data_IF_953964197009
#
_entry.id   IF_953964197009
#
_cell.length_a   1.000
_cell.length_b   1.000
_cell.length_c   1.000
_cell.angle_alpha   90.00
_cell.angle_beta   90.00
_cell.angle_gamma   90.00
#
_symmetry.space_group_name_H-M   'P 1'
#
loop_
_entity.id
_entity.type
_entity.pdbx_description
1 polymer ?
#
# COMPACT_ATOMS: atom_id res chain seq x y z
N UNK A 1 4.59 -66.80 22.37
CA UNK A 1 4.72 -65.80 22.72
C UNK A 1 3.54 -65.34 24.03
N UNK A 2 3.16 -65.31 24.97
CA UNK A 2 2.25 -65.18 25.54
C UNK A 2 2.41 -63.75 26.71
N UNK A 3 1.63 -63.08 25.93
CA UNK A 3 0.88 -61.49 26.51
C UNK A 3 0.22 -61.80 28.01
N UNK A 4 0.96 -61.05 28.93
CA UNK A 4 0.62 -61.46 30.09
C UNK A 4 -0.55 -60.53 30.54
N UNK A 5 -1.59 -61.49 30.79
CA UNK A 5 -3.01 -61.03 31.30
C UNK A 5 -3.19 -59.79 32.08
N UNK A 6 -2.77 -59.50 32.78
CA UNK A 6 -2.27 -58.15 33.58
C UNK A 6 -2.74 -56.99 32.88
N UNK A 7 -1.76 -56.93 31.73
CA UNK A 7 -1.43 -55.94 30.89
C UNK A 7 -2.54 -55.45 29.87
N UNK A 8 -3.18 -56.65 29.47
CA UNK A 8 -4.93 -56.56 28.78
C UNK A 8 -5.84 -55.20 29.98
N UNK A 9 -5.61 -56.08 30.80
CA UNK A 9 -6.72 -55.64 32.14
C UNK A 9 -6.49 -53.94 32.80
N UNK A 10 -5.24 -53.84 32.58
CA UNK A 10 -4.47 -52.53 33.20
C UNK A 10 -5.13 -51.19 31.79
N UNK A 11 -4.69 -51.51 30.44
CA UNK A 11 -5.22 -51.07 28.85
C UNK A 11 -6.76 -50.78 29.19
N UNK A 12 -7.23 -51.78 29.65
CA UNK A 12 -8.60 -51.29 29.46
C UNK A 12 -9.58 -50.34 30.55
N UNK A 13 -8.76 -50.76 31.53
CA UNK A 13 -9.17 -49.46 32.85
C UNK A 13 -8.42 -48.29 32.46
N UNK A 14 -7.56 -48.03 31.86
CA UNK A 14 -6.96 -46.90 31.41
C UNK A 14 -8.02 -46.53 30.29
N UNK A 15 -8.26 -47.18 29.61
CA UNK A 15 -9.16 -46.50 28.36
C UNK A 15 -10.49 -46.27 28.78
N UNK A 16 -11.14 -47.14 29.52
CA UNK A 16 -12.48 -46.98 30.15
C UNK A 16 -12.67 -45.62 31.08
N UNK A 17 -11.57 -45.08 32.03
CA UNK A 17 -11.81 -44.03 32.53
C UNK A 17 -11.15 -43.03 31.56
N UNK A 18 -10.59 -42.77 30.45
CA UNK A 18 -10.48 -41.81 29.53
C UNK A 18 -11.54 -41.15 28.71
N UNK A 19 -12.13 -42.65 28.44
CA UNK A 19 -13.76 -42.46 28.19
C UNK A 19 -14.98 -41.83 29.16
N UNK A 20 -14.38 -42.33 30.44
CA UNK A 20 -15.47 -41.78 31.24
C UNK A 20 -15.42 -39.90 31.51
N UNK A 21 -14.29 -39.41 31.41
CA UNK A 21 -13.48 -38.19 31.48
C UNK A 21 -14.17 -37.82 30.40
N UNK A 22 -14.02 -37.54 29.17
CA UNK A 22 -14.67 -37.26 28.05
C UNK A 22 -16.35 -37.49 27.78
N UNK A 23 -17.00 -38.28 28.12
CA UNK A 23 -18.24 -38.36 28.42
C UNK A 23 -18.89 -37.69 29.33
N UNK A 24 -18.49 -37.18 30.37
CA UNK A 24 -18.57 -36.39 31.79
C UNK A 24 -18.94 -34.94 31.57
N UNK A 25 -17.91 -34.47 30.52
CA UNK A 25 -17.82 -33.14 30.39
C UNK A 25 -18.71 -32.13 29.49
N UNK A 26 -19.63 -33.30 28.53
CA UNK A 26 -20.61 -32.54 27.70
C UNK A 26 -21.99 -31.06 28.33
N UNK A 27 -21.90 -30.76 29.78
CA UNK A 27 -22.49 -30.01 30.36
C UNK A 27 -21.23 -28.33 30.18
N UNK A 28 -20.62 -28.40 30.72
CA UNK A 28 -19.80 -27.62 30.81
C UNK A 28 -19.23 -26.74 29.49
N UNK A 29 -18.90 -28.13 28.35
CA UNK A 29 -17.96 -27.48 26.94
C UNK A 29 -18.77 -27.08 26.03
N UNK A 30 -20.36 -26.87 26.13
CA UNK A 30 -20.90 -25.80 24.85
C UNK A 30 -20.70 -24.67 26.00
N UNK A 31 -20.52 -24.50 27.23
CA UNK A 31 -20.32 -22.85 27.57
C UNK A 31 -18.77 -22.26 27.51
N UNK A 32 -17.68 -23.06 27.23
CA UNK A 32 -16.80 -22.44 27.13
C UNK A 32 -16.21 -22.70 25.55
N UNK A 33 -17.35 -23.48 24.34
CA UNK A 33 -17.11 -23.28 23.58
C UNK A 33 -17.29 -22.23 22.57
N UNK A 34 -19.22 -22.05 23.58
CA UNK A 34 -19.63 -20.65 22.61
C UNK A 34 -18.47 -19.80 22.99
N UNK A 35 -18.35 -19.53 24.10
CA UNK A 35 -17.08 -18.19 24.75
C UNK A 35 -15.92 -18.19 24.03
N UNK A 36 -15.43 -19.20 23.60
CA UNK A 36 -14.10 -19.19 22.58
C UNK A 36 -14.92 -19.00 21.34
N UNK A 37 -15.83 -19.31 20.51
CA UNK A 37 -16.41 -19.15 19.42
C UNK A 37 -16.66 -17.76 19.14
N UNK A 38 -17.15 -16.59 20.23
CA UNK A 38 -17.27 -15.35 20.21
C UNK A 38 -15.81 -14.90 20.68
N UNK A 39 -15.50 -15.01 21.54
CA UNK A 39 -14.15 -14.43 21.40
C UNK A 39 -13.45 -14.35 19.69
N UNK A 40 -13.22 -15.69 19.43
CA UNK A 40 -13.08 -15.66 17.58
C UNK A 40 -13.45 -14.82 16.83
N UNK A 41 -14.93 -14.25 16.83
CA UNK A 41 -15.47 -13.98 16.23
C UNK A 41 -15.68 -12.28 16.39
N UNK A 42 -15.27 -11.95 17.96
CA UNK A 42 -15.04 -10.28 18.35
C UNK A 42 -13.55 -9.93 17.72
N UNK A 43 -12.44 -11.01 17.42
CA UNK A 43 -11.20 -10.82 16.88
C UNK A 43 -11.81 -10.53 15.65
N UNK A 44 -12.20 -11.45 15.24
CA UNK A 44 -12.39 -11.17 13.19
C UNK A 44 -13.15 -10.39 13.08
N UNK A 45 -14.08 -9.43 13.66
CA UNK A 45 -14.94 -8.32 13.31
C UNK A 45 -13.49 -7.16 13.41
N UNK A 46 -12.92 -7.41 14.75
CA UNK A 46 -12.06 -6.14 14.69
C UNK A 46 -11.02 -5.97 13.87
N UNK A 47 -10.43 -7.05 13.56
CA UNK A 47 -9.83 -7.36 12.24
C UNK A 47 -9.90 -7.05 10.76
N UNK A 48 -11.36 -6.88 10.45
CA UNK A 48 -11.80 -6.74 9.64
C UNK A 48 -11.99 -5.62 9.64
N UNK A 49 -12.54 -4.83 10.46
CA UNK A 49 -12.70 -2.73 11.02
C UNK A 49 -11.26 -2.34 10.11
N UNK A 50 -10.09 -2.86 11.17
CA UNK A 50 -8.82 -2.38 10.72
C UNK A 50 -8.46 -2.62 9.37
N UNK A 51 -8.44 -3.24 8.68
CA UNK A 51 -8.33 -3.46 7.20
C UNK A 51 -8.71 -2.98 6.55
N UNK A 52 -10.49 -2.52 6.58
CA UNK A 52 -10.95 -1.84 5.51
C UNK A 52 -10.32 -0.05 6.22
N UNK A 53 -10.31 0.41 7.27
CA UNK A 53 -9.39 1.20 7.72
C UNK A 53 -8.22 1.61 6.82
N UNK A 54 -7.32 0.97 6.93
CA UNK A 54 -5.92 0.91 6.03
C UNK A 54 -6.48 1.08 4.86
N UNK A 55 -7.45 0.35 3.85
CA UNK A 55 -7.39 0.34 3.02
C UNK A 55 -7.87 1.33 2.06
N UNK A 56 -8.97 1.95 2.92
CA UNK A 56 -8.82 3.13 2.88
C UNK A 56 -8.18 4.31 2.74
N UNK A 57 -7.03 4.38 3.40
CA UNK A 57 -5.73 5.70 3.12
C UNK A 57 -5.40 5.25 2.20
N UNK A 58 -4.63 3.84 1.45
CA UNK A 58 -4.08 3.24 0.63
C UNK A 58 -4.33 3.60 -0.36
N UNK A 59 -5.50 3.19 -0.48
CA UNK A 59 -6.98 3.90 -2.02
C UNK A 59 -6.21 5.78 -2.26
N UNK A 60 -6.67 6.60 -1.29
CA UNK A 60 -6.11 8.07 -0.96
C UNK A 60 -4.87 8.50 -1.71
N UNK A 61 -3.97 7.68 -0.64
CA UNK A 61 -2.44 7.78 -1.34
C UNK A 61 -2.51 7.52 -2.77
N UNK A 62 -2.61 6.47 -3.22
CA UNK A 62 -2.51 5.46 -4.83
C UNK A 62 -3.63 6.80 -5.82
N UNK A 63 -4.68 7.16 -5.65
CA UNK A 63 -5.02 7.87 -6.53
C UNK A 63 -4.38 9.55 -6.78
N UNK A 64 -3.61 10.43 -5.47
CA UNK A 64 -3.03 11.07 -5.72
C UNK A 64 -1.85 10.66 -6.50
N UNK A 65 -1.44 10.04 -6.15
CA UNK A 65 0.48 9.41 -7.31
C UNK A 65 -0.06 9.35 -8.81
N UNK A 66 -1.45 9.11 -8.83
CA UNK A 66 -1.66 9.02 -10.28
C UNK A 66 -2.14 10.34 -10.75
N UNK A 67 -2.45 11.03 -10.04
CA UNK A 67 -2.80 12.34 -10.34
C UNK A 67 -1.66 13.29 -10.26
N UNK A 68 -0.65 13.20 -9.42
CA UNK A 68 0.70 13.65 -9.71
C UNK A 68 1.71 13.36 -11.32
N UNK A 69 1.53 11.69 -11.35
CA UNK A 69 2.39 11.26 -12.79
C UNK A 69 1.25 11.85 -13.58
N UNK A 70 0.61 11.83 -13.95
CA UNK A 70 -0.64 11.84 -14.95
C UNK A 70 -0.25 14.13 -15.39
N UNK A 71 -0.32 14.63 -14.23
CA UNK A 71 0.33 16.17 -14.07
C UNK A 71 1.83 16.25 -14.58
N UNK A 72 2.21 15.48 -14.44
CA UNK A 72 3.95 15.77 -14.99
C UNK A 72 4.16 15.19 -16.18
N UNK A 73 3.79 14.37 -16.48
CA UNK A 73 3.36 13.49 -17.74
C UNK A 73 3.27 14.71 -18.92
N UNK A 74 1.68 15.01 -18.44
CA UNK A 74 0.79 16.05 -19.34
C UNK A 74 1.74 17.54 -19.56
N UNK A 75 2.30 17.68 -18.74
CA UNK A 75 3.45 19.11 -18.64
C UNK A 75 4.61 18.73 -19.07
N UNK A 76 5.29 17.78 -19.05
CA UNK A 76 6.65 17.25 -19.89
C UNK A 76 6.05 17.67 -21.64
N UNK A 77 4.69 17.09 -21.88
CA UNK A 77 4.09 16.84 -23.28
C UNK A 77 4.18 18.19 -23.56
N UNK A 78 3.39 19.46 -23.27
CA UNK A 78 3.41 20.79 -23.20
C UNK A 78 4.90 20.95 -23.37
N UNK A 79 5.57 21.42 -22.24
CA UNK A 79 6.73 21.70 -22.45
C UNK A 79 7.54 21.33 -24.04
N UNK A 80 7.63 20.16 -23.98
CA UNK A 80 8.42 19.35 -25.83
C UNK A 80 7.20 19.95 -26.96
N UNK A 81 6.01 20.37 -26.77
CA UNK A 81 5.54 20.53 -28.17
C UNK A 81 5.70 22.16 -28.06
N UNK A 82 6.03 22.97 -26.81
CA UNK A 82 6.05 25.11 -27.24
C UNK A 82 7.63 24.71 -27.87
N UNK A 83 7.30 26.22 -28.82
CA UNK A 83 9.02 26.27 -29.03
C UNK A 83 10.11 26.37 -28.25
N UNK A 84 11.25 25.89 -29.14
CA UNK A 84 12.42 26.49 -28.66
C UNK A 84 12.87 27.60 -28.54
N UNK A 85 13.30 28.14 -27.19
CA UNK A 85 13.96 29.31 -26.66
C UNK A 85 15.19 29.18 -25.69
N UNK A 86 16.16 29.68 -26.51
CA UNK A 86 17.82 28.91 -26.04
C UNK A 86 17.54 30.04 -24.78
N UNK A 87 17.36 31.03 -24.33
CA UNK A 87 17.23 31.78 -23.26
C UNK A 87 16.00 31.88 -21.55
N UNK A 88 14.83 30.71 -22.43
CA UNK A 88 14.20 30.77 -21.54
C UNK A 88 14.59 30.32 -19.95
N UNK A 89 14.45 30.81 -19.01
CA UNK A 89 14.53 30.14 -17.96
C UNK A 89 13.23 28.99 -17.33
N UNK A 90 12.05 29.13 -17.71
CA UNK A 90 10.43 28.68 -17.79
C UNK A 90 10.10 28.64 -18.64
N UNK A 91 9.26 27.64 -18.92
CA UNK A 91 7.75 27.37 -20.08
C UNK A 91 6.60 27.50 -19.22
N UNK A 92 5.37 27.98 -20.34
CA UNK A 92 4.41 28.15 -19.32
C UNK A 92 3.55 26.59 -18.84
N UNK A 93 2.87 26.48 -17.52
CA UNK A 93 2.13 25.73 -17.14
C UNK A 93 0.90 25.42 -17.67
N UNK A 94 0.50 23.46 -17.46
CA UNK A 94 -0.77 23.59 -17.73
C UNK A 94 -1.66 24.02 -16.65
N UNK A 95 -2.45 24.02 -16.30
CA UNK A 95 -4.15 23.99 -15.45
C UNK A 95 -3.99 23.03 -14.29
N UNK A 96 -3.42 23.38 -12.94
CA UNK A 96 -3.70 22.33 -12.26
C UNK A 96 -4.62 21.57 -11.13
N UNK A 97 -4.90 20.61 -11.11
CA UNK A 97 -6.18 20.70 -9.96
C UNK A 97 -6.07 21.26 -8.96
N UNK A 98 -7.05 21.32 -8.29
CA UNK A 98 -7.24 22.02 -6.79
C UNK A 98 -6.18 21.32 -6.13
N UNK A 99 -5.33 22.25 -4.92
CA UNK A 99 -4.68 22.01 -4.43
C UNK A 99 -3.08 21.79 -4.87
N UNK A 100 -2.86 21.62 -5.99
CA UNK A 100 -2.05 21.42 -6.52
C UNK A 100 -0.97 22.50 -7.61
N UNK A 101 0.07 22.42 -7.44
CA UNK A 101 0.94 23.79 -8.18
C UNK A 101 2.11 23.15 -8.92
N UNK A 102 2.03 23.70 -10.37
CA UNK A 102 3.44 23.52 -11.61
C UNK A 102 4.43 23.93 -11.22
N UNK A 103 5.59 23.71 -11.18
CA UNK A 103 6.16 24.80 -11.25
C UNK A 103 7.44 24.01 -12.37
N UNK A 104 7.87 25.09 -13.51
CA UNK A 104 9.12 24.60 -14.71
C UNK A 104 10.42 25.29 -14.40
N UNK A 105 11.49 24.83 -14.37
CA UNK A 105 12.74 25.16 -14.26
C UNK A 105 13.74 24.59 -15.65
N UNK A 106 13.91 26.19 -16.41
CA UNK A 106 15.13 26.03 -17.44
C UNK A 106 16.53 25.95 -17.01
N UNK A 107 17.26 24.86 -17.17
CA UNK A 107 19.04 25.03 -16.88
C UNK A 107 19.81 24.55 -17.93
N UNK A 108 20.73 25.22 -18.56
CA UNK A 108 21.94 24.88 -19.40
C UNK A 108 22.60 23.58 -19.33
N UNK A 109 22.95 22.95 -19.78
CA UNK A 109 23.55 21.40 -19.73
C UNK A 109 24.75 21.54 -19.97
N UNK A 110 25.80 21.64 -18.57
CA UNK A 110 27.33 21.73 -18.80
C UNK A 110 27.73 20.95 -20.37
N UNK A 111 28.44 21.35 -20.65
CA UNK A 111 29.43 20.71 -21.90
C UNK A 111 28.64 20.17 -22.95
N UNK A 112 27.90 20.88 -23.16
CA UNK A 112 26.55 20.18 -24.28
C UNK A 112 26.12 21.36 -24.54
N UNK A 113 26.02 21.25 -26.41
CA UNK A 113 25.31 21.82 -27.39
C UNK A 113 24.53 23.19 -26.98
N UNK A 114 24.29 24.18 -27.09
CA UNK A 114 23.20 25.06 -26.82
C UNK A 114 22.00 25.42 -27.36
N UNK A 115 21.75 23.76 -27.98
CA UNK A 115 20.47 23.01 -28.49
C UNK A 115 20.00 22.32 -27.12
N UNK A 116 20.06 21.81 -26.10
CA UNK A 116 19.83 21.20 -25.30
C UNK A 116 19.88 21.90 -24.18
N UNK A 117 18.52 21.75 -23.44
CA UNK A 117 17.60 22.32 -22.31
C UNK A 117 17.51 21.25 -21.12
N UNK A 118 18.25 21.42 -20.08
CA UNK A 118 17.58 20.66 -19.36
C UNK A 118 16.34 21.07 -18.26
N UNK A 119 15.24 20.33 -18.23
CA UNK A 119 13.79 20.73 -17.84
C UNK A 119 13.65 20.12 -16.67
N UNK A 120 13.09 20.78 -15.13
CA UNK A 120 13.02 20.35 -13.93
C UNK A 120 11.33 20.46 -13.63
N UNK A 121 10.40 19.56 -13.54
CA UNK A 121 9.19 19.89 -13.53
C UNK A 121 8.53 19.67 -12.15
N UNK A 122 8.17 20.36 -11.46
CA UNK A 122 7.95 19.98 -9.94
C UNK A 122 6.52 20.48 -9.30
N UNK A 123 5.99 19.04 -9.33
CA UNK A 123 4.40 19.47 -8.29
C UNK A 123 4.69 19.51 -7.31
N UNK A 124 3.99 20.58 -6.72
CA UNK A 124 3.70 20.54 -5.10
C UNK A 124 2.52 20.67 -5.06
N UNK A 125 2.23 20.63 -3.23
CA UNK A 125 0.73 20.55 -2.52
C UNK A 125 0.95 21.46 -1.58
N UNK A 126 0.22 22.63 -1.87
CA UNK A 126 0.99 23.63 -0.98
C UNK A 126 2.03 24.23 -0.93
N UNK A 127 2.90 23.99 -0.14
CA UNK A 127 4.41 23.93 0.21
C UNK A 127 5.36 23.02 0.55
N UNK A 128 4.73 21.93 0.10
CA UNK A 128 5.59 20.36 -0.06
C UNK A 128 5.55 20.35 -1.48
N UNK A 129 6.57 19.94 -2.13
CA UNK A 129 7.15 19.51 -3.57
C UNK A 129 7.28 17.71 -2.81
N UNK A 130 5.91 17.69 -3.88
CA UNK A 130 5.41 16.10 -4.16
C UNK A 130 6.30 14.95 -4.92
N UNK A 131 6.91 15.67 -6.36
CA UNK A 131 7.41 15.14 -7.01
C UNK A 131 8.25 15.78 -7.65
N UNK A 132 9.54 15.92 -8.76
CA UNK A 132 10.25 16.59 -9.01
C UNK A 132 11.00 15.50 -10.19
N UNK A 133 10.74 15.70 -11.57
CA UNK A 133 11.49 15.25 -12.34
C UNK A 133 11.97 16.18 -13.32
N UNK A 134 13.07 15.43 -13.83
CA UNK A 134 14.25 16.04 -15.41
C UNK A 134 14.17 15.74 -16.12
N UNK A 135 13.93 16.68 -17.19
CA UNK A 135 13.58 15.87 -18.78
C UNK A 135 14.63 16.39 -19.48
N UNK A 136 14.89 16.42 -20.88
CA UNK A 136 15.62 17.18 -21.88
C UNK A 136 14.73 17.99 -23.07
N UNK A 137 15.39 19.23 -23.14
CA UNK A 137 14.38 19.52 -24.90
C UNK A 137 15.41 19.97 -25.52
N UNK A 138 15.07 20.09 -26.63
CA UNK A 138 16.22 19.77 -28.11
C UNK A 138 15.52 20.96 -28.89
N UNK A 139 16.12 21.62 -29.55
CA UNK A 139 16.02 22.84 -30.30
C UNK A 139 16.03 21.55 -32.00
N UNK A 140 14.61 21.60 -32.37
CA UNK A 140 14.41 20.97 -33.68
C UNK A 140 13.92 21.20 -34.43
#
# INVERSE_FOLDING_TARGET
>A
MTVLPGLAMVINQWLAKAKAFWVKSERGFGLVESLAAVAILGVAVVALVLSLSTGSITVREGDQEVVVQSLVQTQLEYVKGYPYDPEATTYPTVDAPEGYSVSVEVSTVPATDTDIQKITVTISRGEEAILTVEDYKVNR
#
